data_IF_637203658541
#
_entry.id   IF_637203658541
#
_cell.length_a   1.000
_cell.length_b   1.000
_cell.length_c   1.000
_cell.angle_alpha   90.00
_cell.angle_beta   90.00
_cell.angle_gamma   90.00
#
_symmetry.space_group_name_H-M   'P 1'
#
loop_
_entity.id
_entity.type
_entity.pdbx_description
1 polymer ?
#
# COMPACT_ATOMS: atom_id res chain seq x y z
N UNK A 1 -22.06 -27.69 -19.68
CA UNK A 1 -21.78 -26.52 -19.19
C UNK A 1 -20.38 -26.11 -19.93
N UNK A 2 -20.48 -24.90 -20.47
CA UNK A 2 -19.46 -24.07 -21.40
C UNK A 2 -17.88 -24.13 -20.56
N UNK A 3 -16.89 -24.17 -21.66
CA UNK A 3 -15.21 -24.23 -20.95
C UNK A 3 -15.39 -22.73 -20.76
N UNK A 4 -16.28 -21.45 -20.80
CA UNK A 4 -15.95 -20.62 -20.24
C UNK A 4 -16.20 -20.35 -18.93
N UNK A 5 -17.65 -21.39 -18.51
CA UNK A 5 -18.09 -21.42 -17.30
C UNK A 5 -17.86 -22.15 -16.54
N UNK A 6 -16.55 -23.09 -17.06
CA UNK A 6 -15.88 -24.14 -15.99
C UNK A 6 -14.73 -23.30 -15.61
N UNK A 7 -14.24 -22.33 -16.69
CA UNK A 7 -13.23 -21.60 -16.10
C UNK A 7 -13.21 -20.57 -15.46
N UNK A 8 -14.33 -19.84 -15.26
CA UNK A 8 -14.66 -19.29 -14.39
C UNK A 8 -15.11 -19.85 -12.97
N UNK A 9 -15.28 -20.76 -12.62
CA UNK A 9 -15.51 -21.39 -11.51
C UNK A 9 -14.42 -22.04 -10.76
N UNK A 10 -13.60 -22.26 -11.72
CA UNK A 10 -12.02 -22.93 -11.27
C UNK A 10 -11.35 -21.65 -10.57
N UNK A 11 -11.21 -20.59 -11.76
CA UNK A 11 -10.66 -19.19 -10.70
C UNK A 11 -11.33 -19.01 -9.77
N UNK A 12 -12.37 -18.81 -9.43
CA UNK A 12 -13.44 -18.45 -8.59
C UNK A 12 -13.32 -18.98 -7.24
N UNK A 13 -13.03 -20.23 -7.61
CA UNK A 13 -12.28 -21.35 -6.33
C UNK A 13 -11.23 -20.91 -5.97
N UNK A 14 -10.29 -21.18 -6.50
CA UNK A 14 -8.91 -20.89 -6.17
C UNK A 14 -8.77 -19.67 -6.07
N UNK A 15 -9.53 -18.22 -6.37
CA UNK A 15 -9.26 -16.98 -5.45
C UNK A 15 -10.33 -16.83 -3.91
N UNK A 16 -10.65 -18.11 -4.06
CA UNK A 16 -11.55 -17.77 -2.91
C UNK A 16 -10.76 -18.79 -1.79
N UNK A 17 -10.36 -20.00 -1.81
CA UNK A 17 -9.43 -20.82 -1.17
C UNK A 17 -8.24 -19.82 -0.85
N UNK A 18 -7.47 -19.41 -1.24
CA UNK A 18 -6.53 -18.41 -1.35
C UNK A 18 -6.53 -16.87 -0.61
N UNK A 19 -7.97 -16.84 -0.67
CA UNK A 19 -8.59 -15.85 0.53
C UNK A 19 -8.65 -16.07 1.72
N UNK A 20 -9.29 -17.21 1.64
CA UNK A 20 -9.04 -18.01 2.81
C UNK A 20 -8.14 -18.42 3.67
N UNK A 21 -7.12 -19.13 3.44
CA UNK A 21 -5.98 -19.33 3.77
C UNK A 21 -4.92 -18.12 3.78
N UNK A 22 -5.24 -17.09 3.06
CA UNK A 22 -4.50 -15.74 3.64
C UNK A 22 -4.76 -15.43 4.72
N UNK A 23 -6.43 -15.06 4.98
CA UNK A 23 -7.29 -14.63 6.51
C UNK A 23 -6.84 -15.43 7.72
N UNK A 24 -7.00 -16.98 7.25
CA UNK A 24 -6.12 -18.10 8.57
C UNK A 24 -5.20 -17.58 9.00
N UNK A 25 -3.99 -17.50 8.29
CA UNK A 25 -2.68 -17.15 8.01
C UNK A 25 -2.28 -16.22 9.17
N UNK A 26 -3.07 -14.63 8.53
CA UNK A 26 -3.26 -13.81 8.51
C UNK A 26 -3.82 -13.03 9.92
N UNK A 27 -4.53 -14.14 10.58
CA UNK A 27 -5.66 -13.90 11.69
C UNK A 27 -5.27 -13.39 13.23
N UNK A 28 -3.94 -13.70 13.37
CA UNK A 28 -3.43 -12.94 14.65
C UNK A 28 -2.21 -11.86 14.59
N UNK A 29 -2.37 -11.00 13.13
CA UNK A 29 -1.44 -10.21 12.46
C UNK A 29 -2.14 -8.66 13.12
N UNK A 30 -1.91 -8.19 13.86
CA UNK A 30 -2.62 -6.98 14.41
C UNK A 30 -2.61 -5.80 12.95
N UNK A 31 -1.71 -5.61 11.99
CA UNK A 31 -1.88 -5.05 10.47
C UNK A 31 -3.08 -4.91 10.06
N UNK A 32 -3.76 -6.60 10.25
CA UNK A 32 -4.87 -6.75 9.61
C UNK A 32 -6.58 -5.92 10.21
N UNK A 33 -6.38 -5.08 11.57
CA UNK A 33 -7.48 -4.28 11.29
C UNK A 33 -7.22 -3.09 10.77
N UNK A 34 -6.30 -2.76 10.47
CA UNK A 34 -5.77 -1.46 9.76
C UNK A 34 -6.57 -1.47 8.53
N UNK A 35 -6.40 -2.89 7.93
CA UNK A 35 -6.26 -3.07 6.04
C UNK A 35 -7.88 -3.03 5.71
N UNK A 36 -8.83 -3.59 6.86
CA UNK A 36 -10.49 -3.77 6.67
C UNK A 36 -10.85 -2.54 5.99
N UNK A 37 -10.00 -1.55 6.43
CA UNK A 37 -11.03 -0.05 6.31
C UNK A 37 -9.88 0.81 4.95
N UNK A 38 -9.41 -0.18 4.58
CA UNK A 38 -8.59 0.99 3.00
C UNK A 38 -9.47 0.97 1.79
N UNK A 39 -10.01 1.61 1.24
CA UNK A 39 -10.82 1.89 0.40
C UNK A 39 -10.59 0.85 -1.13
N UNK A 40 -11.23 0.40 -1.99
CA UNK A 40 -10.51 -0.08 -2.87
C UNK A 40 -9.89 0.88 -4.32
N UNK A 41 -8.54 1.44 -3.97
CA UNK A 41 -8.28 2.02 -4.51
C UNK A 41 -7.01 1.59 -5.49
N UNK A 42 -6.63 2.43 -7.04
CA UNK A 42 -5.42 1.71 -7.26
C UNK A 42 -4.77 1.36 -6.58
N UNK A 43 -3.73 0.61 -6.73
CA UNK A 43 -2.83 -0.36 -6.05
C UNK A 43 -2.11 0.45 -5.41
N UNK A 44 -1.45 1.52 -6.16
CA UNK A 44 -0.33 2.78 -5.37
C UNK A 44 -0.92 3.37 -4.51
N UNK A 45 -2.11 3.73 -4.74
CA UNK A 45 -2.52 4.59 -3.10
C UNK A 45 -3.05 3.70 -1.90
N UNK A 46 -3.51 2.23 -2.37
CA UNK A 46 -3.53 1.45 -1.07
C UNK A 46 -2.46 0.78 -0.59
N UNK A 47 -1.54 0.69 -1.35
CA UNK A 47 -0.17 0.52 -0.60
C UNK A 47 0.83 1.52 0.28
N UNK A 48 0.45 3.08 -0.37
CA UNK A 48 0.48 4.03 0.12
C UNK A 48 0.06 4.11 1.25
N UNK A 49 -1.33 4.35 1.39
CA UNK A 49 -2.30 4.25 2.55
C UNK A 49 -1.28 3.02 3.82
N UNK A 50 -1.37 1.86 3.37
CA UNK A 50 -1.28 0.68 4.01
C UNK A 50 -0.03 1.50 4.51
N UNK A 51 1.19 1.44 3.89
CA UNK A 51 2.58 1.43 4.78
C UNK A 51 2.49 2.47 5.67
N UNK A 52 1.34 3.84 5.46
CA UNK A 52 1.43 4.86 6.60
C UNK A 52 0.66 4.41 7.08
N UNK A 53 -0.57 3.26 7.99
CA UNK A 53 -1.29 3.78 9.02
C UNK A 53 -1.00 2.08 9.58
N UNK A 54 0.23 1.36 8.86
CA UNK A 54 1.61 0.47 9.61
C UNK A 54 2.56 0.88 9.97
N UNK A 55 2.76 2.66 10.21
CA UNK A 55 3.88 3.09 10.68
C UNK A 55 5.09 2.59 9.69
N UNK A 56 5.04 2.16 8.53
CA UNK A 56 5.95 1.65 7.94
C UNK A 56 7.07 2.78 6.89
N UNK A 57 6.02 3.77 6.54
CA UNK A 57 6.19 5.13 5.64
C UNK A 57 6.99 6.35 6.64
N UNK A 58 8.12 6.22 7.02
CA UNK A 58 8.41 6.87 7.60
C UNK A 58 8.32 8.59 7.02
N UNK A 59 7.42 9.54 7.38
CA UNK A 59 6.79 10.80 7.29
C UNK A 59 7.84 11.50 7.55
N UNK A 60 9.11 12.57 6.52
CA UNK A 60 10.50 13.11 6.77
C UNK A 60 9.88 14.46 7.46
N UNK A 61 8.66 14.53 7.74
CA UNK A 61 8.78 15.75 8.76
C UNK A 61 8.55 15.15 9.98
N UNK A 62 7.56 14.01 10.30
CA UNK A 62 7.75 13.12 11.31
C UNK A 62 8.90 13.14 11.77
N UNK A 63 10.10 12.90 11.20
CA UNK A 63 11.42 12.43 11.43
C UNK A 63 12.13 13.84 11.73
N UNK A 64 12.25 14.70 10.94
CA UNK A 64 12.16 16.04 10.98
C UNK A 64 12.03 16.71 13.00
N UNK A 65 11.02 16.94 13.12
CA UNK A 65 10.42 16.79 14.06
C UNK A 65 11.35 16.17 15.50
N UNK A 66 11.40 14.54 15.12
CA UNK A 66 11.83 14.31 16.41
C UNK A 66 13.42 14.21 15.73
N UNK A 67 13.93 15.08 15.80
CA UNK A 67 15.37 15.51 15.43
C UNK A 67 16.63 14.27 14.67
N UNK A 68 15.50 13.38 13.89
CA UNK A 68 16.21 12.32 13.30
C UNK A 68 16.40 12.88 11.97
N UNK A 69 15.92 13.75 11.39
CA UNK A 69 16.32 14.65 9.60
C UNK A 69 16.37 15.41 9.78
N UNK A 70 17.64 16.03 8.72
CA UNK A 70 17.80 17.52 9.13
C UNK A 70 16.81 18.17 8.27
N UNK A 71 16.06 17.76 7.64
CA UNK A 71 15.02 18.26 6.76
C UNK A 71 13.78 17.61 6.76
N UNK A 72 12.43 18.38 6.53
CA UNK A 72 11.24 17.89 6.60
C UNK A 72 10.95 17.29 5.18
N UNK A 73 12.24 17.48 4.19
CA UNK A 73 11.66 17.01 2.73
C UNK A 73 11.88 15.46 2.29
N UNK A 74 10.95 15.35 1.49
CA UNK A 74 10.77 14.00 0.55
C UNK A 74 12.39 13.50 0.23
N UNK A 75 12.74 12.69 0.91
CA UNK A 75 14.08 11.98 0.62
C UNK A 75 13.64 11.26 -1.10
N UNK A 76 12.13 10.68 -1.47
CA UNK A 76 12.17 10.59 -2.54
C UNK A 76 12.06 11.04 -4.02
N UNK A 77 11.65 12.42 -4.06
CA UNK A 77 11.40 13.06 -5.11
C UNK A 77 12.47 14.49 -4.93
N UNK A 78 13.13 14.76 -5.60
CA UNK A 78 13.74 16.33 -5.77
C UNK A 78 12.74 17.04 -5.80
N UNK A 79 11.46 17.15 -5.95
CA UNK A 79 10.69 18.10 -5.44
C UNK A 79 10.89 18.65 -4.15
N UNK A 80 11.26 19.64 -3.29
CA UNK A 80 11.94 19.82 -1.93
C UNK A 80 10.72 20.26 -1.25
N UNK A 81 8.83 19.43 -1.69
CA UNK A 81 8.12 19.34 -0.84
C UNK A 81 8.12 18.36 0.91
N UNK A 82 7.66 19.34 1.33
CA UNK A 82 7.44 18.19 2.99
C UNK A 82 6.94 17.17 2.92
N UNK A 83 8.09 16.31 3.23
CA UNK A 83 6.64 14.51 2.83
C UNK A 83 6.09 14.37 3.97
N UNK A 84 4.46 14.88 3.89
CA UNK A 84 3.64 14.42 5.11
C UNK A 84 2.71 13.34 3.92
N UNK A 85 1.44 12.79 4.96
CA UNK A 85 0.95 12.01 4.11
C UNK A 85 0.38 12.09 2.70
N UNK A 86 -0.13 13.75 2.68
CA UNK A 86 -1.04 14.63 1.41
C UNK A 86 0.20 13.85 0.35
N UNK A 87 1.21 14.74 0.22
CA UNK A 87 2.33 14.26 -0.38
C UNK A 87 2.95 12.90 -0.98
N UNK A 88 2.91 12.12 -0.16
CA UNK A 88 2.70 10.60 0.06
C UNK A 88 2.08 10.04 -1.01
N UNK A 89 1.05 10.43 -1.69
CA UNK A 89 -0.03 10.37 -2.15
C UNK A 89 -0.24 10.78 -3.93
N UNK A 90 0.44 11.76 -3.55
CA UNK A 90 0.90 12.68 -4.94
C UNK A 90 2.65 12.79 -5.33
N UNK A 91 3.17 12.24 -4.64
CA UNK A 91 4.87 12.18 -4.86
C UNK A 91 5.01 11.35 -6.28
N UNK A 92 5.60 12.48 -6.93
CA UNK A 92 6.13 11.74 -8.63
C UNK A 92 7.65 10.59 -8.49
N UNK A 93 8.00 11.11 -7.78
CA UNK A 93 9.17 9.44 -7.74
C UNK A 93 8.18 8.07 -7.20
N UNK A 94 7.12 7.76 -6.65
CA UNK A 94 6.04 6.90 -6.55
C UNK A 94 5.51 6.57 -7.90
N UNK A 95 4.80 7.61 -8.82
CA UNK A 95 4.95 7.60 -10.27
C UNK A 95 5.83 7.20 -10.92
N UNK A 96 6.80 6.85 -10.71
CA UNK A 96 7.98 6.20 -11.77
C UNK A 96 8.81 5.20 -11.60
N UNK A 97 8.39 4.95 -10.50
CA UNK A 97 8.62 3.13 -9.71
C UNK A 97 7.52 1.53 -10.99
N UNK A 98 6.37 2.87 -11.49
CA UNK A 98 5.78 2.00 -12.16
C UNK A 98 6.17 1.74 -13.64
N UNK A 99 7.05 2.06 -13.84
CA UNK A 99 7.39 2.12 -15.99
C UNK A 99 8.65 1.83 -16.37
N UNK A 100 9.14 0.61 -15.50
CA UNK A 100 10.10 -0.68 -15.78
C UNK A 100 9.67 -2.02 -16.19
N UNK A 101 9.21 -1.83 -17.64
CA UNK A 101 9.00 -2.68 -18.12
C UNK A 101 9.41 -4.21 -17.87
#
# INVERSE_FOLDING_TARGET
MSFHTMKTLIRREFKTSRCIELKTRTKEKQWTVTLSDIPNWPRIKAIAEFRLRTGHDPLAKHLHKLGVYTQPKCPLSNQQEEMEKTHLIQCPALKTMTETQ
#
